data_IF_297617775211
#
_entry.id   IF_297617775211
#
_cell.length_a   1.000
_cell.length_b   1.000
_cell.length_c   1.000
_cell.angle_alpha   90.00
_cell.angle_beta   90.00
_cell.angle_gamma   90.00
#
_symmetry.space_group_name_H-M   'P 1'
#
loop_
_entity.id
_entity.type
_entity.pdbx_description
1 polymer ?
#
# COMPACT_ATOMS: atom_id res chain seq x y z
N UNK A 1 9.70 28.62 36.15
CA UNK A 1 9.40 28.85 34.61
C UNK A 1 9.33 30.16 34.71
N UNK A 2 9.89 30.90 33.84
CA UNK A 2 10.03 32.42 33.25
C UNK A 2 9.10 32.53 32.57
N UNK A 3 7.83 33.84 32.96
CA UNK A 3 7.19 34.00 32.05
C UNK A 3 6.91 34.24 30.68
N UNK A 4 8.57 34.65 29.85
CA UNK A 4 8.86 34.51 28.74
C UNK A 4 8.56 33.64 28.12
N UNK A 5 9.36 32.36 28.84
CA UNK A 5 9.21 30.81 28.50
C UNK A 5 7.55 30.15 28.58
N UNK A 6 6.85 30.87 29.29
CA UNK A 6 5.20 30.21 29.28
C UNK A 6 4.53 31.16 28.09
N UNK A 7 5.01 32.57 27.95
CA UNK A 7 4.42 32.58 26.35
C UNK A 7 4.69 32.49 25.48
N UNK A 8 6.05 31.83 25.05
CA UNK A 8 6.74 30.94 23.73
C UNK A 8 5.96 29.79 23.39
N UNK A 9 5.75 29.35 24.79
CA UNK A 9 4.90 27.77 25.41
C UNK A 9 3.29 28.22 24.09
N UNK A 10 2.67 29.02 24.58
CA UNK A 10 1.42 29.19 25.14
C UNK A 10 1.31 29.60 23.90
N UNK A 11 2.41 30.85 22.58
CA UNK A 11 1.99 30.96 21.60
C UNK A 11 2.24 29.53 20.66
N UNK A 12 3.26 28.54 20.73
CA UNK A 12 3.78 27.20 19.96
C UNK A 12 2.33 26.66 20.20
N UNK A 13 1.76 26.19 21.24
CA UNK A 13 0.29 25.40 21.18
C UNK A 13 -0.83 26.39 20.32
N UNK A 14 -1.10 27.55 20.78
CA UNK A 14 -1.81 28.18 19.80
C UNK A 14 -1.67 27.88 18.36
N UNK A 15 -0.34 27.88 17.86
CA UNK A 15 -0.02 27.94 16.34
C UNK A 15 -0.28 26.02 15.92
N UNK A 16 0.14 25.25 16.90
CA UNK A 16 0.01 23.96 16.32
C UNK A 16 -2.00 23.91 16.57
N UNK A 17 -2.66 24.41 17.28
CA UNK A 17 -3.67 23.92 17.12
C UNK A 17 -4.63 24.53 16.01
N UNK A 18 -3.87 25.48 15.55
CA UNK A 18 -4.39 26.50 14.28
C UNK A 18 -4.11 25.43 12.86
N UNK A 19 -2.70 24.73 13.21
CA UNK A 19 -1.85 23.89 12.13
C UNK A 19 -3.18 22.64 12.24
N UNK A 20 -3.30 22.07 13.14
CA UNK A 20 -4.03 20.87 13.33
C UNK A 20 -5.62 20.72 12.98
N UNK A 21 -6.48 22.24 12.84
CA UNK A 21 -7.92 22.91 12.95
C UNK A 21 -7.27 22.67 11.01
N UNK A 22 -6.87 23.73 10.34
CA UNK A 22 -6.61 23.40 8.77
C UNK A 22 -6.78 21.77 8.70
N UNK A 23 -5.63 21.34 8.85
CA UNK A 23 -5.38 20.46 8.17
C UNK A 23 -6.93 19.18 8.92
N UNK A 24 -7.36 19.15 9.53
CA UNK A 24 -8.63 18.33 9.92
C UNK A 24 -10.10 18.77 8.98
N UNK A 25 -9.60 20.12 8.81
CA UNK A 25 -10.50 20.77 7.74
C UNK A 25 -10.45 20.19 6.16
N UNK A 26 -9.50 20.28 5.29
CA UNK A 26 -8.83 19.69 4.35
C UNK A 26 -9.65 18.47 4.54
N UNK A 27 -8.86 17.48 5.27
CA UNK A 27 -8.83 16.38 5.21
C UNK A 27 -10.69 15.54 5.16
N UNK A 28 -11.15 16.38 6.34
CA UNK A 28 -13.20 16.09 6.09
C UNK A 28 -13.42 16.44 5.17
N UNK A 29 -13.20 17.66 4.12
CA UNK A 29 -13.37 18.04 3.09
C UNK A 29 -13.47 17.40 2.10
N UNK A 30 -12.03 16.96 1.57
CA UNK A 30 -11.73 15.48 0.84
C UNK A 30 -12.15 14.38 0.74
N UNK A 31 -12.65 13.81 2.63
CA UNK A 31 -12.84 12.39 2.88
C UNK A 31 -14.41 12.91 2.71
N UNK A 32 -15.08 13.65 2.70
CA UNK A 32 -16.71 14.31 2.10
C UNK A 32 -16.63 13.39 0.52
N UNK A 33 -15.79 14.67 -0.54
CA UNK A 33 -15.60 14.39 -1.76
C UNK A 33 -15.53 12.80 -2.29
N UNK A 34 -14.61 12.56 -1.66
CA UNK A 34 -14.06 10.89 -1.80
C UNK A 34 -15.32 9.79 -1.75
N UNK A 35 -16.74 10.20 -0.48
CA UNK A 35 -17.32 9.74 -0.19
C UNK A 35 -18.71 9.28 -1.81
N UNK A 36 -18.15 11.12 -1.97
CA UNK A 36 -19.61 11.45 -3.07
C UNK A 36 -18.57 10.99 -4.00
N UNK A 37 -18.05 10.15 -4.46
CA UNK A 37 -16.89 10.48 -6.08
C UNK A 37 -16.88 11.41 -6.77
N UNK A 38 -16.65 12.45 -6.04
CA UNK A 38 -16.34 13.96 -6.45
C UNK A 38 -14.89 13.77 -6.56
N UNK A 39 -13.98 13.23 -7.62
CA UNK A 39 -12.88 13.27 -8.15
C UNK A 39 -12.49 14.64 -8.19
N UNK A 40 -13.28 15.61 -9.28
CA UNK A 40 -12.86 17.20 -9.41
C UNK A 40 -12.55 17.75 -7.73
N UNK A 41 -13.61 17.97 -6.96
CA UNK A 41 -13.09 18.75 -6.06
C UNK A 41 -12.17 17.97 -4.86
N UNK A 42 -11.67 16.88 -5.14
CA UNK A 42 -10.64 16.23 -4.30
C UNK A 42 -9.25 16.38 -4.41
N UNK A 43 -9.19 16.21 -6.01
CA UNK A 43 -8.44 17.19 -6.89
C UNK A 43 -7.56 18.48 -6.70
N UNK A 44 -8.94 19.57 -6.48
CA UNK A 44 -8.98 20.68 -6.38
C UNK A 44 -8.29 21.03 -5.04
N UNK A 45 -8.85 20.83 -4.10
CA UNK A 45 -8.22 20.36 -3.13
C UNK A 45 -6.95 20.37 -2.63
N UNK A 46 -6.93 18.64 -2.83
CA UNK A 46 -5.19 18.63 -2.65
C UNK A 46 -4.07 19.00 -3.24
N UNK A 47 -4.67 19.84 -4.66
CA UNK A 47 -3.55 21.00 -5.34
C UNK A 47 -3.50 22.37 -4.24
N UNK A 48 -4.20 22.75 -3.40
CA UNK A 48 -4.03 23.63 -3.28
C UNK A 48 -2.89 24.00 -2.19
N UNK A 49 -1.95 24.91 -2.48
CA UNK A 49 -0.88 25.29 -1.57
C UNK A 49 -1.04 24.56 0.20
N UNK A 50 -1.70 25.77 0.66
CA UNK A 50 -2.03 25.07 1.96
C UNK A 50 -2.26 23.55 2.20
N UNK A 51 -2.59 22.74 1.55
CA UNK A 51 -3.17 21.06 1.34
C UNK A 51 -2.03 20.47 1.61
N UNK A 52 -1.18 20.91 0.25
CA UNK A 52 0.28 20.41 0.38
C UNK A 52 1.59 20.54 1.56
N UNK A 53 1.08 21.65 1.61
CA UNK A 53 2.00 22.10 3.26
C UNK A 53 1.97 21.44 4.13
N UNK A 54 0.20 21.32 4.30
CA UNK A 54 -0.16 20.78 5.49
C UNK A 54 0.11 19.27 5.81
N UNK A 55 -0.55 18.87 5.00
CA UNK A 55 -0.30 17.13 4.53
C UNK A 55 0.99 16.60 3.85
N UNK A 56 1.30 17.70 3.41
CA UNK A 56 2.19 16.69 2.40
C UNK A 56 2.06 15.89 0.82
N UNK A 57 3.17 16.33 -0.23
CA UNK A 57 2.85 15.81 -1.55
C UNK A 57 2.32 14.68 -1.59
N UNK A 58 3.22 13.52 -0.85
CA UNK A 58 2.68 12.14 -0.89
C UNK A 58 1.37 11.79 -0.12
N UNK A 59 0.35 12.36 0.21
CA UNK A 59 -0.97 12.45 1.26
C UNK A 59 -1.50 13.20 0.04
N UNK A 60 -1.55 14.10 -0.82
CA UNK A 60 -2.30 14.77 -1.16
C UNK A 60 -2.47 13.79 -2.87
N UNK A 61 -1.38 13.51 -3.54
CA UNK A 61 -0.95 12.72 -4.61
C UNK A 61 -2.17 11.40 -4.47
N UNK A 62 -1.88 10.33 -3.03
CA UNK A 62 -2.76 9.02 -2.25
C UNK A 62 -4.06 10.02 -2.78
N UNK A 63 -4.74 11.21 -2.60
CA UNK A 63 -5.95 11.00 -2.27
C UNK A 63 -6.67 11.81 -3.45
N UNK A 64 -5.95 12.02 -4.82
CA UNK A 64 -6.48 12.13 -5.71
C UNK A 64 -6.13 10.67 -6.55
N UNK A 65 -5.26 10.04 -6.51
CA UNK A 65 -4.99 8.15 -7.49
C UNK A 65 -6.60 7.75 -6.81
N UNK A 66 -6.53 7.57 -5.39
CA UNK A 66 -8.19 7.12 -5.04
C UNK A 66 -9.76 7.65 -5.47
N UNK A 67 -9.66 9.00 -5.39
CA UNK A 67 -10.56 9.89 -5.95
C UNK A 67 -10.90 9.28 -7.46
N UNK A 68 -10.03 9.38 -8.23
CA UNK A 68 -10.34 8.89 -9.77
C UNK A 68 -10.24 7.34 -10.12
N UNK A 69 -9.70 6.54 -8.90
CA UNK A 69 -10.15 5.25 -8.85
C UNK A 69 -11.81 4.95 -8.63
N UNK A 70 -12.10 5.50 -7.94
CA UNK A 70 -13.67 5.31 -7.10
C UNK A 70 -14.68 5.89 -8.21
N UNK A 71 -14.19 7.14 -8.72
CA UNK A 71 -14.92 7.93 -9.41
C UNK A 71 -14.89 6.62 -10.90
N UNK A 72 -14.32 6.26 -11.58
CA UNK A 72 -13.83 5.54 -12.85
C UNK A 72 -13.45 6.09 -13.46
N UNK A 73 -12.51 7.44 -13.11
CA UNK A 73 -11.74 8.09 -13.98
C UNK A 73 -10.48 7.95 -14.51
N UNK A 74 -10.35 6.76 -15.70
CA UNK A 74 -9.28 5.88 -15.90
C UNK A 74 -7.88 6.96 -16.27
N UNK A 75 -8.13 7.53 -16.92
CA UNK A 75 -7.26 8.74 -17.61
C UNK A 75 -6.30 9.14 -16.52
N UNK A 76 -6.94 9.85 -15.71
CA UNK A 76 -6.55 10.73 -14.24
C UNK A 76 -5.89 9.85 -13.63
N UNK A 77 -6.66 8.74 -13.25
CA UNK A 77 -6.17 7.58 -12.75
C UNK A 77 -4.54 6.85 -13.14
N UNK A 78 -4.51 6.40 -14.36
CA UNK A 78 -3.51 5.81 -14.67
C UNK A 78 -2.26 7.07 -14.73
N UNK A 79 -2.69 7.93 -15.14
CA UNK A 79 -1.58 9.09 -15.22
C UNK A 79 -1.19 9.45 -13.99
N UNK A 80 -2.00 9.74 -12.59
CA UNK A 80 -1.47 9.73 -11.31
C UNK A 80 -1.25 8.67 -10.54
N UNK A 81 -1.23 7.69 -11.30
CA UNK A 81 -0.29 6.02 -10.34
C UNK A 81 0.97 6.15 -10.96
N UNK A 82 1.19 6.67 -12.11
CA UNK A 82 2.74 6.55 -12.85
C UNK A 82 3.47 7.61 -12.10
N UNK A 83 2.56 8.65 -12.81
CA UNK A 83 3.34 9.93 -11.72
C UNK A 83 4.06 9.65 -9.91
N UNK A 84 2.87 9.22 -9.26
CA UNK A 84 3.61 8.46 -8.10
C UNK A 84 4.80 7.64 -7.68
N UNK A 85 4.59 6.91 -8.82
CA UNK A 85 5.69 5.73 -9.16
C UNK A 85 6.95 5.65 -9.47
N UNK A 86 7.11 7.30 -10.39
CA UNK A 86 8.40 7.92 -10.63
C UNK A 86 9.00 9.17 -9.90
N UNK A 87 7.71 9.73 -9.10
CA UNK A 87 8.01 10.68 -7.65
C UNK A 87 8.95 10.29 -6.44
N UNK A 88 10.05 10.68 -6.33
CA UNK A 88 10.68 10.83 -5.30
C UNK A 88 10.28 11.33 -3.90
N UNK A 89 9.01 11.33 -3.06
CA UNK A 89 8.63 12.25 -1.65
C UNK A 89 9.98 12.17 -0.58
N UNK A 90 9.13 13.33 0.11
CA UNK A 90 10.10 14.09 0.91
C UNK A 90 9.71 12.58 2.57
N UNK A 91 8.79 12.21 2.13
CA UNK A 91 8.70 11.34 3.36
C UNK A 91 9.27 10.00 3.36
N UNK A 92 9.85 9.63 4.44
CA UNK A 92 10.46 8.11 4.39
C UNK A 92 9.68 7.09 4.06
N UNK A 93 10.61 6.11 2.90
CA UNK A 93 10.26 5.61 2.60
C UNK A 93 8.60 5.57 1.54
N UNK A 94 7.93 6.71 1.05
CA UNK A 94 6.87 7.18 0.80
C UNK A 94 6.23 6.50 -0.60
N UNK A 95 7.58 6.63 -1.70
CA UNK A 95 7.69 5.93 -3.10
C UNK A 95 7.44 4.41 -2.36
N UNK A 96 8.30 3.60 -2.04
CA UNK A 96 8.55 2.14 -1.73
C UNK A 96 7.03 1.45 -1.01
N UNK A 97 6.55 2.29 -0.17
CA UNK A 97 5.39 1.72 0.50
C UNK A 97 3.92 2.10 -0.79
N UNK A 98 4.00 2.54 -1.31
CA UNK A 98 3.40 3.48 -2.58
C UNK A 98 3.17 1.95 -3.25
N UNK A 99 4.46 1.69 -4.13
CA UNK A 99 4.86 0.87 -4.75
C UNK A 99 4.37 -0.57 -4.33
N UNK A 100 4.69 -0.81 -3.11
CA UNK A 100 4.27 -2.30 -2.46
C UNK A 100 2.91 -2.67 -2.12
N UNK A 101 2.22 -1.37 -1.77
CA UNK A 101 0.48 -1.24 -1.26
C UNK A 101 -0.29 -1.51 -2.57
N UNK A 102 0.55 -1.05 -3.88
CA UNK A 102 -0.77 -0.51 -5.25
C UNK A 102 -0.47 -1.85 -5.82
N UNK A 103 0.79 -2.29 -6.22
CA UNK A 103 1.53 -3.70 -7.03
C UNK A 103 0.71 -4.74 -6.20
N UNK A 104 0.75 -4.79 -5.09
CA UNK A 104 0.27 -6.30 -4.78
C UNK A 104 -1.09 -6.33 -4.10
N UNK A 105 -2.24 -5.25 -4.41
CA UNK A 105 -3.49 -5.20 -4.62
C UNK A 105 -4.14 -5.07 -6.14
N UNK A 106 -3.22 -4.89 -7.22
CA UNK A 106 -3.66 -5.48 -8.29
C UNK A 106 -2.96 -6.71 -8.60
N UNK A 107 -1.86 -7.44 -7.88
CA UNK A 107 -1.75 -8.67 -7.89
C UNK A 107 -3.17 -9.87 -7.48
N UNK A 108 -3.48 -8.69 -6.53
CA UNK A 108 -4.94 -9.96 -6.06
C UNK A 108 -6.13 -9.60 -6.71
N UNK A 109 -6.19 -8.79 -7.44
CA UNK A 109 -7.44 -8.22 -8.40
C UNK A 109 -6.86 -8.95 -9.96
N UNK A 110 -6.15 -9.09 -10.36
CA UNK A 110 -5.89 -10.01 -11.22
C UNK A 110 -5.34 -8.82 -12.70
N UNK A 111 -5.18 -7.77 -12.62
CA UNK A 111 -4.85 -6.69 -13.22
C UNK A 111 -3.41 -6.44 -13.33
N UNK A 112 -3.42 -7.09 -14.84
CA UNK A 112 -1.93 -7.65 -15.38
C UNK A 112 -1.07 -6.03 -15.87
N UNK A 113 -2.21 -4.91 -16.29
CA UNK A 113 -1.81 -4.10 -16.63
C UNK A 113 -0.97 -2.93 -15.71
N UNK A 114 -1.55 -3.11 -15.05
CA UNK A 114 -1.09 -2.41 -13.35
C UNK A 114 -0.02 -2.65 -12.86
N UNK A 115 -0.28 -3.80 -12.40
CA UNK A 115 1.16 -4.63 -11.94
C UNK A 115 2.17 -4.54 -12.53
N UNK A 116 2.17 -4.84 -13.96
CA UNK A 116 3.29 -4.88 -15.04
C UNK A 116 4.29 -3.44 -14.92
N UNK A 117 3.11 -2.02 -14.79
CA UNK A 117 3.50 -0.79 -14.57
C UNK A 117 4.57 -0.62 -13.13
N UNK A 118 3.78 -1.18 -12.54
CA UNK A 118 4.38 -0.70 -11.17
C UNK A 118 5.58 -1.68 -10.84
N UNK A 119 5.96 -2.84 -11.62
CA UNK A 119 6.98 -4.02 -10.81
C UNK A 119 8.15 -3.38 -12.10
N UNK A 120 7.87 -2.84 -13.21
CA UNK A 120 8.41 -2.11 -13.46
C UNK A 120 9.53 -0.85 -13.16
N UNK A 121 8.47 -0.05 -12.30
CA UNK A 121 9.37 0.66 -11.07
C UNK A 121 9.73 0.04 -9.84
N UNK A 122 9.71 -1.01 -9.43
CA UNK A 122 10.07 -1.64 -8.39
C UNK A 122 11.51 -2.40 -8.84
N UNK A 123 11.29 -2.85 -9.88
CA UNK A 123 13.09 -3.25 -10.38
C UNK A 123 14.13 -2.37 -10.63
N UNK A 124 13.53 -1.15 -10.42
CA UNK A 124 15.20 0.02 -10.34
C UNK A 124 15.07 -0.03 -8.94
N UNK A 125 14.82 -0.21 -8.16
CA UNK A 125 15.32 -0.25 -6.43
C UNK A 125 16.27 -0.64 -6.45
N UNK A 126 17.03 -0.23 -5.32
CA UNK A 126 18.52 -0.94 -4.64
C UNK A 126 18.89 -2.25 -3.93
N UNK A 127 16.92 -2.37 -3.60
CA UNK A 127 16.97 -3.17 -2.52
C UNK A 127 16.61 -4.76 -3.29
N UNK A 128 17.41 -5.19 -3.63
CA UNK A 128 17.20 -6.89 -3.61
C UNK A 128 15.88 -7.61 -3.20
N UNK A 129 15.98 -7.14 -2.15
CA UNK A 129 14.95 -8.14 -1.42
C UNK A 129 13.47 -7.82 -1.46
N UNK A 130 13.21 -6.49 -1.92
CA UNK A 130 12.42 -6.03 -2.83
C UNK A 130 11.78 -6.01 -3.71
N UNK A 131 12.58 -6.53 -4.41
CA UNK A 131 12.87 -6.92 -5.89
C UNK A 131 12.39 -8.30 -5.84
N UNK A 132 13.03 -8.99 -5.17
CA UNK A 132 13.00 -10.59 -5.25
C UNK A 132 11.92 -11.36 -5.15
N UNK A 133 11.22 -10.72 -3.61
CA UNK A 133 9.68 -11.01 -3.49
C UNK A 133 8.75 -10.69 -4.27
N UNK A 134 8.48 -9.65 -4.88
CA UNK A 134 7.63 -8.47 -5.64
C UNK A 134 7.56 -9.46 -6.74
N UNK A 135 8.98 -10.09 -7.94
CA UNK A 135 8.78 -10.49 -9.01
C UNK A 135 8.05 -12.30 -8.31
N UNK A 136 8.75 -13.02 -7.53
CA UNK A 136 7.88 -13.94 -7.17
C UNK A 136 6.63 -13.83 -6.75
N UNK A 137 5.86 -12.84 -6.32
CA UNK A 137 4.66 -12.87 -6.13
C UNK A 137 3.98 -12.69 -7.35
N UNK A 138 4.56 -11.58 -8.23
CA UNK A 138 3.99 -11.90 -9.46
C UNK A 138 3.98 -12.94 -10.74
N UNK A 139 5.23 -13.76 -10.51
CA UNK A 139 4.96 -14.87 -10.81
C UNK A 139 3.76 -16.11 -10.71
N UNK A 140 3.48 -15.96 -9.17
CA UNK A 140 2.44 -16.65 -8.09
C UNK A 140 0.84 -16.40 -8.92
N UNK A 141 0.98 -15.19 -8.86
CA UNK A 141 -0.28 -14.69 -8.57
C UNK A 141 -1.08 -14.29 -10.14
N UNK A 142 0.35 -13.78 -10.85
CA UNK A 142 -0.03 -13.31 -12.68
C UNK A 142 0.35 -14.23 -13.04
N UNK A 143 1.56 -15.19 -13.16
CA UNK A 143 1.77 -16.25 -14.33
C UNK A 143 1.84 -17.71 -13.62
N UNK A 144 0.94 -17.99 -12.45
CA UNK A 144 0.36 -19.16 -12.11
C UNK A 144 1.13 -20.36 -11.99
N UNK A 145 2.89 -19.96 -11.51
CA UNK A 145 3.75 -20.74 -11.38
C UNK A 145 3.43 -20.88 -9.96
N UNK A 146 3.99 -22.55 -10.18
CA UNK A 146 3.66 -23.26 -8.58
C UNK A 146 5.33 -23.68 -8.11
N UNK A 147 6.15 -23.75 -8.77
CA UNK A 147 7.82 -24.72 -9.18
C UNK A 147 8.43 -23.54 -8.19
N UNK A 148 8.39 -22.55 -7.37
CA UNK A 148 8.75 -21.43 -6.53
C UNK A 148 8.54 -21.94 -5.06
N UNK A 149 8.14 -22.91 -4.55
CA UNK A 149 7.80 -23.53 -3.03
C UNK A 149 8.69 -23.45 -2.41
N UNK A 150 9.90 -24.10 -2.81
CA UNK A 150 10.79 -24.66 -2.52
C UNK A 150 11.70 -22.91 -1.63
N UNK A 151 12.33 -22.54 -3.35
CA UNK A 151 12.47 -21.52 -2.98
C UNK A 151 12.44 -20.58 -2.14
N UNK A 152 10.89 -20.38 -2.01
CA UNK A 152 10.07 -18.99 -0.97
C UNK A 152 10.21 -19.50 0.62
N UNK A 153 10.46 -21.48 0.83
CA UNK A 153 10.49 -21.69 1.89
C UNK A 153 11.83 -21.53 2.33
N UNK A 154 13.01 -21.62 1.86
CA UNK A 154 14.28 -21.09 2.27
C UNK A 154 14.83 -19.57 2.58
N UNK A 155 13.93 -19.09 1.70
CA UNK A 155 14.01 -17.31 1.79
C UNK A 155 13.19 -17.48 3.32
N UNK A 156 12.13 -17.50 3.94
CA UNK A 156 11.48 -17.92 5.08
C UNK A 156 12.34 -18.44 6.12
N UNK A 157 12.79 -19.52 6.03
CA UNK A 157 13.43 -19.91 7.15
C UNK A 157 15.01 -19.27 7.05
N UNK A 158 15.57 -19.01 6.40
CA UNK A 158 16.56 -17.83 6.22
C UNK A 158 16.42 -16.48 6.75
N UNK A 159 14.76 -16.64 7.45
CA UNK A 159 14.53 -15.25 7.98
C UNK A 159 15.19 -13.50 7.17
N UNK A 160 15.06 -14.24 5.51
CA UNK A 160 15.19 -12.56 4.49
C UNK A 160 13.94 -11.96 4.90
N UNK A 161 13.07 -12.13 4.99
CA UNK A 161 11.43 -11.46 5.39
C UNK A 161 11.27 -11.13 6.34
N UNK A 162 10.58 -9.76 6.67
CA UNK A 162 10.14 -9.48 7.64
C UNK A 162 8.41 -8.82 7.38
N UNK A 163 7.75 -8.70 8.61
CA UNK A 163 6.61 -8.30 8.46
C UNK A 163 5.54 -8.29 7.26
N UNK A 164 5.09 -6.63 6.22
CA UNK A 164 4.56 -7.50 5.02
C UNK A 164 5.04 -8.21 4.21
N UNK A 165 6.73 -7.99 3.95
CA UNK A 165 6.89 -9.26 2.54
C UNK A 165 6.87 -10.77 3.03
N UNK A 166 7.05 -10.93 4.59
CA UNK A 166 6.93 -12.38 5.07
C UNK A 166 5.48 -13.15 5.02
N UNK A 167 4.77 -12.11 5.33
CA UNK A 167 3.61 -12.14 5.19
C UNK A 167 3.05 -12.74 3.64
N UNK A 168 3.09 -11.70 2.78
CA UNK A 168 3.24 -12.02 1.12
C UNK A 168 3.85 -13.05 0.80
N UNK A 169 4.99 -13.25 0.82
CA UNK A 169 5.18 -14.77 0.35
C UNK A 169 4.91 -16.10 1.19
N UNK A 170 4.52 -16.35 2.70
CA UNK A 170 4.08 -17.12 3.25
C UNK A 170 2.03 -17.66 2.27
N UNK A 171 1.35 -16.07 1.92
CA UNK A 171 0.88 -16.38 1.12
C UNK A 171 0.69 -16.93 -0.36
N UNK A 172 1.84 -16.70 -0.71
CA UNK A 172 2.25 -16.98 -1.72
C UNK A 172 2.54 -18.25 -2.02
N UNK A 173 3.23 -18.87 -0.98
CA UNK A 173 3.54 -20.50 -1.06
C UNK A 173 2.09 -20.97 -0.75
N UNK A 174 1.23 -20.56 -0.10
CA UNK A 174 -0.19 -21.11 0.36
C UNK A 174 -1.18 -21.36 -1.32
N UNK A 175 -1.13 -20.48 -1.96
CA UNK A 175 -1.44 -20.20 -3.18
C UNK A 175 -0.55 -21.64 -3.86
N UNK A 176 0.08 -21.92 -4.17
CA UNK A 176 0.55 -22.84 -5.16
C UNK A 176 0.51 -24.27 -4.28
N UNK A 177 0.73 -24.12 -2.87
CA UNK A 177 0.34 -25.83 -2.61
C UNK A 177 -1.52 -25.83 -2.93
N UNK A 178 -2.19 -24.81 -2.98
CA UNK A 178 -4.04 -25.44 -2.89
C UNK A 178 -3.81 -25.46 -4.43
N UNK A 179 -3.18 -24.88 -5.54
CA UNK A 179 -3.27 -25.14 -6.68
C UNK A 179 -2.74 -26.55 -6.98
N UNK A 180 -1.59 -27.16 -6.69
CA UNK A 180 -1.03 -28.59 -6.81
C UNK A 180 -2.35 -29.55 -5.73
N UNK A 181 -3.26 -28.64 -5.20
CA UNK A 181 -4.26 -29.85 -4.22
C UNK A 181 -3.53 -30.48 -3.01
N UNK A 182 -2.81 -29.36 -2.36
CA UNK A 182 -2.02 -29.89 -0.54
C UNK A 182 -2.78 -28.88 0.22
N UNK A 183 -3.75 -29.58 0.51
CA UNK A 183 -4.80 -28.57 0.89
C UNK A 183 -4.17 -28.13 2.51
N UNK A 184 -3.96 -29.22 2.89
CA UNK A 184 -3.37 -29.24 4.18
C UNK A 184 -1.84 -28.40 4.44
N UNK A 185 -0.55 -28.56 3.45
CA UNK A 185 0.21 -26.95 3.43
C UNK A 185 -0.36 -25.69 3.05
N UNK A 186 -1.46 -25.76 2.41
CA UNK A 186 -2.17 -24.40 2.14
C UNK A 186 -2.48 -23.80 3.10
N UNK A 187 -3.34 -24.54 3.72
CA UNK A 187 -4.20 -24.19 4.86
C UNK A 187 -3.06 -23.80 6.20
N UNK A 188 -1.66 -24.35 6.22
CA UNK A 188 -0.91 -24.34 7.29
C UNK A 188 -0.60 -22.65 7.14
N UNK A 189 0.19 -22.82 5.96
CA UNK A 189 0.72 -21.52 5.11
C UNK A 189 0.14 -20.06 4.74
N UNK A 190 -1.64 -20.33 4.94
CA UNK A 190 -2.07 -19.45 4.81
C UNK A 190 -2.48 -18.83 6.48
N UNK A 191 -2.28 -19.59 7.68
CA UNK A 191 -2.84 -19.21 8.82
C UNK A 191 -1.43 -18.16 9.27
N UNK A 192 -0.43 -18.80 8.72
CA UNK A 192 0.98 -18.27 9.02
C UNK A 192 1.33 -16.81 8.20
N UNK A 193 0.44 -16.73 7.30
CA UNK A 193 0.54 -15.18 6.53
C UNK A 193 -0.73 -14.57 7.38
N UNK A 194 -1.79 -15.08 7.43
CA UNK A 194 -2.46 -14.40 8.94
C UNK A 194 -2.09 -13.89 10.25
N UNK A 195 -1.10 -14.70 10.50
CA UNK A 195 -0.63 -14.31 11.52
C UNK A 195 0.57 -13.07 12.03
N UNK A 196 1.16 -12.66 10.36
CA UNK A 196 2.30 -12.03 9.66
C UNK A 196 1.85 -10.89 9.78
N UNK A 197 0.20 -10.81 8.67
CA UNK A 197 -0.11 -9.56 8.16
C UNK A 197 -1.05 -8.50 9.19
N UNK A 198 -0.55 -7.76 8.94
CA UNK A 198 -0.96 -6.44 9.58
C UNK A 198 -2.94 -6.64 9.27
N UNK A 199 -3.69 -6.55 10.13
CA UNK A 199 -5.30 -6.98 9.61
C UNK A 199 -5.74 -6.06 8.74
N UNK A 200 -4.96 -4.67 8.23
CA UNK A 200 -5.55 -3.81 7.32
C UNK A 200 -4.62 -3.97 6.16
N UNK A 201 -3.63 -5.08 6.07
CA UNK A 201 -3.03 -5.57 4.90
C UNK A 201 -3.94 -5.66 3.71
N UNK A 202 -3.38 -5.49 2.98
CA UNK A 202 -4.28 -6.06 1.31
C UNK A 202 -4.32 -7.20 0.80
N UNK A 203 -3.68 -8.40 1.68
CA UNK A 203 -4.45 -9.74 1.90
C UNK A 203 -5.10 -10.24 2.80
N UNK A 204 -5.48 -9.29 3.97
CA UNK A 204 -6.12 -10.24 4.63
C UNK A 204 -7.71 -10.52 4.16
N UNK A 205 -8.29 -9.37 3.48
CA UNK A 205 -9.43 -9.95 3.10
C UNK A 205 -9.31 -11.26 2.10
N UNK A 206 -9.02 -11.76 1.44
CA UNK A 206 -8.30 -12.94 0.58
C UNK A 206 -7.89 -14.07 1.46
N UNK A 207 -6.89 -13.53 2.58
CA UNK A 207 -6.57 -14.69 3.36
C UNK A 207 -7.98 -15.25 4.44
N UNK A 208 -8.41 -14.14 5.18
CA UNK A 208 -9.91 -14.53 5.20
C UNK A 208 -10.85 -15.24 5.22
N UNK A 209 -11.06 -14.68 3.59
CA UNK A 209 -11.71 -15.32 2.61
C UNK A 209 -11.44 -17.41 2.76
N UNK A 210 -10.17 -17.23 2.47
CA UNK A 210 -9.64 -18.73 2.28
C UNK A 210 -10.24 -19.34 3.47
N UNK A 211 -9.78 -19.25 4.56
CA UNK A 211 -9.54 -19.93 5.52
C UNK A 211 -10.81 -20.20 6.22
N UNK A 212 -11.85 -19.11 5.53
CA UNK A 212 -13.77 -19.54 6.12
C UNK A 212 -14.47 -20.33 5.35
N UNK A 213 -13.56 -20.61 4.34
CA UNK A 213 -14.55 -21.74 2.75
C UNK A 213 -13.63 -23.14 3.14
N UNK A 214 -12.52 -23.19 3.92
CA UNK A 214 -11.63 -24.45 4.27
C UNK A 214 -12.15 -24.71 5.31
N UNK A 215 -12.97 -24.19 5.98
CA UNK A 215 -12.98 -24.76 7.80
C UNK A 215 -14.77 -24.86 7.88
#
# INVERSE_FOLDING_TARGET
MNPITLTIILIAVIGYLIFQGIKNFQLHSMNNALKNKDSGTVAKIADMPVSRRVMGEYVCDLYKLRAYYIAGDTENFEQMLLHMADTEYSQKDGKKSFLETYFHTFLIKGNRKYADWLLKEIRKSDDAVFIQYCEQSYAVMLEERNDLIDEMVEAVNSKRYYGFALGAILYMIAIQYSRMGDDKNALEYMHSAKACLHPRAVYMPVVDKYLREAE
#
